data_IF_318771770859
#
_entry.id   IF_318771770859
#
_cell.length_a   1.000
_cell.length_b   1.000
_cell.length_c   1.000
_cell.angle_alpha   90.00
_cell.angle_beta   90.00
_cell.angle_gamma   90.00
#
_symmetry.space_group_name_H-M   'P 1'
#
loop_
_entity.id
_entity.type
_entity.pdbx_description
1 polymer ?
#
# COMPACT_ATOMS: atom_id res chain seq x y z
N UNK A 1 18.18 6.05 -18.15
CA UNK A 1 19.76 5.33 -18.33
C UNK A 1 20.09 6.87 -17.21
N UNK A 2 20.95 6.06 -16.36
CA UNK A 2 21.38 6.96 -15.09
C UNK A 2 22.53 7.40 -15.55
N UNK A 3 22.72 9.23 -15.66
CA UNK A 3 24.61 9.57 -15.74
C UNK A 3 24.81 9.29 -14.27
N UNK A 4 24.48 8.76 -12.99
CA UNK A 4 24.86 8.60 -11.85
C UNK A 4 26.08 7.56 -11.54
N UNK A 5 26.79 8.45 -10.76
CA UNK A 5 27.71 7.11 -10.25
C UNK A 5 27.40 6.03 -10.19
N UNK A 6 25.94 5.74 -9.50
CA UNK A 6 25.40 4.51 -9.09
C UNK A 6 24.45 4.27 -9.92
N UNK A 7 24.95 3.36 -11.04
CA UNK A 7 23.86 2.56 -12.22
C UNK A 7 23.29 2.04 -12.30
N UNK A 8 23.01 1.35 -10.63
CA UNK A 8 22.47 0.16 -10.01
C UNK A 8 21.04 0.41 -9.17
N UNK A 9 19.80 0.43 -9.15
CA UNK A 9 19.09 0.47 -8.58
C UNK A 9 19.02 -0.76 -7.11
N UNK A 10 19.83 -0.43 -6.09
CA UNK A 10 19.92 -0.88 -4.82
C UNK A 10 18.40 -1.60 -4.44
N UNK A 11 18.13 -2.96 -4.07
CA UNK A 11 17.11 -3.56 -3.65
C UNK A 11 17.09 -3.91 -1.96
N UNK A 12 16.17 -3.09 -1.47
CA UNK A 12 16.01 -3.43 0.16
C UNK A 12 14.16 -4.12 0.42
N UNK A 13 14.57 -5.19 1.41
CA UNK A 13 13.00 -5.71 1.61
C UNK A 13 13.59 -5.69 3.61
N UNK A 14 12.09 -5.65 3.92
CA UNK A 14 12.53 -6.37 5.32
C UNK A 14 11.09 -7.44 5.87
N UNK A 15 11.41 -8.13 6.37
CA UNK A 15 10.03 -9.06 6.97
C UNK A 15 9.19 -8.48 7.43
N UNK A 16 7.71 -8.62 6.96
CA UNK A 16 6.74 -7.83 7.36
C UNK A 16 5.27 -8.86 7.61
N UNK A 17 5.76 -9.98 7.83
CA UNK A 17 4.89 -11.04 8.23
C UNK A 17 4.95 -12.47 8.26
N UNK A 18 4.91 -12.90 9.45
CA UNK A 18 5.14 -14.37 9.02
C UNK A 18 3.89 -15.29 8.87
N UNK A 19 3.90 -16.43 8.38
CA UNK A 19 2.45 -17.38 8.48
C UNK A 19 3.38 -18.71 8.58
N UNK A 20 2.70 -19.56 9.50
CA UNK A 20 2.59 -20.89 10.23
C UNK A 20 0.98 -20.97 10.84
N UNK A 21 0.91 -22.67 10.00
CA UNK A 21 -0.07 -22.81 10.24
C UNK A 21 -1.42 -22.30 9.62
N UNK A 22 -1.27 -21.56 8.99
CA UNK A 22 -2.20 -21.05 8.36
C UNK A 22 -3.00 -19.61 8.93
N UNK A 23 -2.00 -19.11 10.50
CA UNK A 23 -2.06 -17.82 10.71
C UNK A 23 -0.68 -16.91 10.43
N UNK A 24 -1.42 -16.06 10.18
CA UNK A 24 -0.60 -14.42 9.42
C UNK A 24 -0.38 -13.91 10.54
N UNK A 25 1.15 -13.85 11.20
CA UNK A 25 1.17 -12.90 12.15
C UNK A 25 2.06 -12.04 11.84
N UNK A 26 1.81 -10.25 11.77
CA UNK A 26 2.74 -9.30 11.72
C UNK A 26 4.22 -9.52 12.36
N UNK A 27 5.02 -8.46 11.45
CA UNK A 27 5.98 -8.68 12.11
C UNK A 27 6.50 -6.93 11.58
N UNK A 28 7.02 -6.39 12.60
CA UNK A 28 7.32 -4.94 12.23
C UNK A 28 9.28 -4.71 12.67
N UNK A 29 9.97 -3.68 11.89
CA UNK A 29 11.40 -3.43 11.81
C UNK A 29 11.05 -1.71 12.63
N UNK A 30 11.33 -2.06 14.00
CA UNK A 30 11.37 -0.71 14.56
C UNK A 30 12.91 0.00 14.14
N UNK A 31 12.77 1.17 13.84
CA UNK A 31 14.01 2.16 13.89
C UNK A 31 14.04 3.43 14.50
N UNK A 32 14.79 4.12 14.96
CA UNK A 32 14.68 5.55 15.45
C UNK A 32 14.54 6.39 14.27
N UNK A 33 14.97 6.39 12.90
CA UNK A 33 14.36 7.02 11.72
C UNK A 33 12.88 6.84 11.68
N UNK A 34 12.10 6.74 11.94
CA UNK A 34 10.77 7.19 11.47
C UNK A 34 10.11 6.66 9.96
N UNK A 35 10.75 7.50 8.90
CA UNK A 35 10.92 7.23 7.87
C UNK A 35 11.10 5.67 7.47
N UNK A 36 12.14 5.32 8.10
CA UNK A 36 12.42 3.92 7.60
C UNK A 36 11.41 2.80 8.68
N UNK A 37 10.15 2.58 9.46
CA UNK A 37 9.63 1.86 10.12
C UNK A 37 8.82 1.58 8.86
N UNK A 38 8.64 0.22 8.54
CA UNK A 38 7.89 -0.44 7.71
C UNK A 38 6.40 -0.55 7.93
N UNK A 39 5.81 -0.79 7.25
CA UNK A 39 4.21 -1.34 6.82
C UNK A 39 4.00 -2.74 7.56
N UNK A 40 3.79 -3.13 8.84
CA UNK A 40 3.70 -4.63 9.06
C UNK A 40 2.65 -5.63 8.06
N UNK A 41 2.26 -6.74 8.10
CA UNK A 41 1.71 -7.54 7.63
C UNK A 41 1.52 -7.98 6.22
N UNK A 42 0.76 -8.81 5.87
CA UNK A 42 0.85 -9.34 3.85
C UNK A 42 -0.14 -8.30 3.50
N UNK A 43 0.24 -7.68 2.54
CA UNK A 43 -0.69 -6.63 1.82
C UNK A 43 -1.14 -6.83 0.98
N UNK A 44 -2.57 -5.61 0.48
CA UNK A 44 -2.95 -5.34 -0.46
C UNK A 44 -2.75 -3.78 -0.96
N UNK A 45 -2.26 -3.38 -2.42
CA UNK A 45 -2.31 -2.32 -2.85
C UNK A 45 -3.58 -1.88 -3.76
N UNK A 46 -4.71 -0.59 -3.13
CA UNK A 46 -5.38 -0.34 -4.15
C UNK A 46 -5.26 0.94 -4.70
N UNK A 47 -5.41 1.46 -5.89
CA UNK A 47 -5.94 2.46 -6.28
C UNK A 47 -7.51 2.87 -6.78
N UNK A 48 -7.17 4.33 -6.32
CA UNK A 48 -8.58 4.97 -6.04
C UNK A 48 -8.63 5.47 -7.41
N UNK A 49 -9.62 5.75 -7.80
CA UNK A 49 -9.91 6.87 -9.29
C UNK A 49 -11.24 7.22 -8.84
N UNK A 50 -11.11 8.77 -9.20
CA UNK A 50 -12.69 9.52 -9.78
C UNK A 50 -13.00 8.89 -10.69
N UNK A 51 -14.61 9.69 -10.51
CA UNK A 51 -15.57 9.16 -12.07
C UNK A 51 -14.99 9.73 -13.39
N UNK A 52 -13.90 10.28 -13.00
CA UNK A 52 -13.02 10.95 -14.62
C UNK A 52 -11.79 10.28 -14.85
N UNK A 53 -11.56 9.44 -14.24
CA UNK A 53 -10.43 8.17 -14.39
C UNK A 53 -9.37 8.88 -13.77
N UNK A 54 -9.49 9.65 -12.97
CA UNK A 54 -7.98 10.42 -12.47
C UNK A 54 -7.49 9.56 -11.07
N UNK A 55 -6.23 9.18 -11.01
CA UNK A 55 -6.07 8.47 -9.69
C UNK A 55 -5.91 9.80 -8.51
N UNK A 56 -6.40 9.22 -7.78
CA UNK A 56 -6.07 10.21 -6.35
C UNK A 56 -5.85 10.04 -5.35
N UNK A 57 -5.66 8.76 -4.81
CA UNK A 57 -4.64 8.00 -4.03
C UNK A 57 -4.14 6.01 -3.78
N UNK A 58 -3.57 6.08 -3.78
CA UNK A 58 -3.37 4.87 -3.35
C UNK A 58 -3.55 4.11 -1.90
N UNK A 59 -4.30 3.36 -1.36
CA UNK A 59 -4.53 2.22 -0.30
C UNK A 59 -3.82 1.20 -0.35
N UNK A 60 -3.20 1.05 1.16
CA UNK A 60 -2.35 0.14 1.86
C UNK A 60 -3.39 -1.24 2.41
N UNK A 61 -3.89 -1.94 2.15
CA UNK A 61 -5.01 -2.48 3.48
C UNK A 61 -4.39 -4.17 3.73
N UNK A 62 -4.90 -4.60 4.63
CA UNK A 62 -4.40 -5.74 5.24
C UNK A 62 -5.20 -6.75 3.92
N UNK A 63 -4.37 -8.20 3.64
CA UNK A 63 -4.49 -8.72 2.60
C UNK A 63 -6.01 -9.41 2.17
N UNK A 64 -6.74 -9.67 3.46
CA UNK A 64 -8.04 -9.69 3.57
C UNK A 64 -9.26 -9.29 3.89
N UNK A 65 -8.64 -7.38 3.61
CA UNK A 65 -9.03 -6.03 3.28
C UNK A 65 -10.20 -6.37 1.71
N UNK A 66 -10.79 -5.55 1.29
CA UNK A 66 -11.45 -5.20 0.15
C UNK A 66 -12.03 -4.30 0.30
N UNK A 67 -12.03 -3.21 -0.84
CA UNK A 67 -12.95 -1.81 -0.72
C UNK A 67 -13.84 -2.16 -1.64
N UNK A 68 -15.13 -1.87 -1.10
CA UNK A 68 -16.28 -1.90 -1.98
C UNK A 68 -16.86 -0.55 -2.74
N UNK A 69 -16.71 -0.68 -4.08
CA UNK A 69 -16.74 0.97 -4.42
C UNK A 69 -18.49 1.40 -4.05
N UNK A 70 -19.52 -0.04 -3.71
CA UNK A 70 -21.06 0.68 -3.39
C UNK A 70 -20.67 1.83 -1.92
N UNK A 71 -20.11 1.94 -1.24
CA UNK A 71 -19.66 2.22 0.16
C UNK A 71 -19.03 2.90 -0.26
N UNK A 72 -19.18 4.21 1.07
CA UNK A 72 -18.48 4.88 1.20
C UNK A 72 -17.11 4.61 1.89
N UNK A 73 -15.75 5.45 1.15
CA UNK A 73 -15.04 5.15 1.57
C UNK A 73 -13.93 6.29 1.96
N UNK A 74 -13.49 6.18 3.44
CA UNK A 74 -12.74 7.12 4.04
C UNK A 74 -11.00 6.90 4.14
N UNK A 75 -10.53 7.58 3.71
CA UNK A 75 -9.21 7.86 2.75
C UNK A 75 -8.76 9.04 4.39
N UNK A 76 -7.67 8.53 4.76
CA UNK A 76 -7.08 9.87 5.84
C UNK A 76 -5.59 9.64 6.13
N UNK A 77 -5.06 10.70 5.94
CA UNK A 77 -3.09 10.42 6.57
C UNK A 77 -2.90 9.95 7.39
N UNK A 78 -1.87 8.60 7.42
CA UNK A 78 -1.64 7.91 8.18
C UNK A 78 -0.60 8.46 8.99
N UNK A 79 -0.27 9.65 8.94
CA UNK A 79 0.71 10.46 10.25
C UNK A 79 -0.26 11.77 10.57
N UNK A 80 -1.37 12.12 9.93
CA UNK A 80 -2.13 13.34 10.68
C UNK A 80 -3.47 12.76 10.37
N UNK A 81 -3.85 12.02 11.03
CA UNK A 81 -5.16 10.93 11.02
C UNK A 81 -6.67 12.10 11.38
N UNK A 82 -6.05 13.21 11.26
CA UNK A 82 -7.69 14.34 11.07
C UNK A 82 -7.69 14.64 9.47
N UNK A 83 -6.83 14.52 8.95
CA UNK A 83 -6.93 15.08 7.66
C UNK A 83 -7.63 13.74 6.64
N UNK A 84 -9.12 13.73 6.61
CA UNK A 84 -9.74 13.19 5.68
C UNK A 84 -10.35 13.18 4.93
N UNK A 85 -10.37 12.41 3.90
CA UNK A 85 -11.58 12.58 2.11
C UNK A 85 -12.84 11.51 2.76
N UNK A 86 -13.62 11.58 2.48
CA UNK A 86 -15.20 10.78 2.32
C UNK A 86 -15.39 10.53 0.81
N UNK A 87 -14.70 9.51 -0.04
CA UNK A 87 -15.41 9.05 -1.36
C UNK A 87 -16.70 8.26 -1.41
N UNK A 88 -17.46 8.82 -2.36
CA UNK A 88 -19.05 7.81 -2.61
C UNK A 88 -19.08 7.82 -4.32
N UNK A 89 -18.08 8.52 -5.16
CA UNK A 89 -18.47 8.32 -6.19
C UNK A 89 -16.35 7.44 -6.93
N UNK A 90 -16.23 6.80 -7.04
CA UNK A 90 -15.11 5.96 -7.07
C UNK A 90 -15.00 4.50 -7.52
N UNK A 91 -13.25 4.11 -8.41
CA UNK A 91 -13.77 2.96 -8.71
C UNK A 91 -12.14 2.59 -7.87
N UNK A 92 -11.95 1.24 -8.15
CA UNK A 92 -11.21 1.24 -7.38
C UNK A 92 -10.49 -0.28 -8.24
N UNK A 93 -9.16 -0.26 -8.38
CA UNK A 93 -8.31 -1.71 -8.79
C UNK A 93 -7.24 -1.74 -7.86
N UNK A 94 -6.98 -3.14 -7.46
CA UNK A 94 -5.95 -3.82 -6.89
C UNK A 94 -4.60 -3.75 -7.80
N UNK A 95 -3.42 -3.37 -7.32
CA UNK A 95 -2.44 -3.08 -8.42
C UNK A 95 -1.64 -4.16 -8.11
N UNK A 96 -1.63 -5.15 -7.07
CA UNK A 96 -0.78 -6.23 -7.50
C UNK A 96 -1.04 -7.27 -8.02
N UNK A 97 -0.33 -8.20 -8.79
CA UNK A 97 -0.39 -9.60 -9.57
C UNK A 97 0.50 -10.54 -9.32
N UNK A 98 0.06 -11.85 -9.40
CA UNK A 98 0.63 -12.59 -8.97
C UNK A 98 1.95 -12.99 -9.96
N UNK A 99 2.87 -13.44 -9.27
CA UNK A 99 3.94 -14.01 -10.59
C UNK A 99 4.45 -15.11 -9.97
N UNK A 100 4.42 -15.80 -8.71
CA UNK A 100 4.24 -17.22 -8.63
C UNK A 100 3.23 -17.20 -7.88
N UNK A 101 2.97 -18.76 -8.14
CA UNK A 101 1.67 -19.69 -7.14
C UNK A 101 1.86 -20.92 -7.25
N UNK A 102 1.98 -20.89 -5.64
CA UNK A 102 2.83 -22.63 -4.86
C UNK A 102 3.90 -23.15 -6.00
N UNK A 103 5.03 -22.03 -6.15
CA UNK A 103 6.31 -22.17 -7.19
C UNK A 103 6.26 -21.85 -8.24
N UNK A 104 5.43 -22.52 -8.92
CA UNK A 104 4.70 -21.99 -10.57
C UNK A 104 4.72 -20.71 -11.11
N UNK A 105 5.72 -20.10 -12.07
CA UNK A 105 5.59 -18.88 -12.77
C UNK A 105 3.77 -18.84 -13.59
N UNK A 106 3.49 -17.91 -12.99
CA UNK A 106 1.67 -17.90 -13.45
C UNK A 106 2.11 -16.08 -14.17
N UNK A 107 3.05 -15.65 -14.38
CA UNK A 107 3.32 -14.13 -14.82
C UNK A 107 3.75 -14.46 -15.99
N UNK A 108 3.14 -13.98 -17.36
CA UNK A 108 3.07 -13.58 -18.37
C UNK A 108 4.03 -12.62 -18.37
N UNK A 109 5.09 -12.62 -18.83
CA UNK A 109 6.33 -11.74 -19.26
C UNK A 109 5.69 -10.59 -20.38
N UNK A 110 5.42 -9.35 -19.82
CA UNK A 110 5.45 -8.77 -21.01
C UNK A 110 5.98 -8.11 -22.02
N UNK A 111 6.05 -7.58 -23.55
CA UNK A 111 7.43 -7.11 -24.35
C UNK A 111 7.51 -5.64 -23.58
N UNK A 112 8.81 -5.23 -23.97
CA UNK A 112 9.50 -4.16 -23.57
C UNK A 112 8.29 -2.93 -23.82
N UNK A 113 7.53 -2.98 -25.38
CA UNK A 113 6.79 -1.69 -25.46
C UNK A 113 5.22 -2.27 -24.93
N UNK A 114 4.91 -3.10 -24.09
CA UNK A 114 3.50 -3.03 -23.39
C UNK A 114 3.97 -2.46 -22.63
N UNK A 115 4.98 -2.99 -21.50
CA UNK A 115 5.97 -2.23 -20.18
C UNK A 115 5.68 -0.77 -20.47
N UNK A 116 6.65 -0.35 -21.63
CA UNK A 116 6.18 1.20 -21.91
C UNK A 116 4.81 1.92 -21.75
N UNK A 117 3.83 0.98 -22.64
CA UNK A 117 2.22 1.39 -22.92
C UNK A 117 2.04 1.77 -21.63
N UNK A 118 2.15 0.62 -20.45
CA UNK A 118 1.67 0.69 -19.42
C UNK A 118 2.09 1.67 -18.56
N UNK A 119 2.97 1.91 -18.42
CA UNK A 119 4.00 3.16 -17.56
C UNK A 119 3.21 4.21 -17.95
N UNK A 120 3.03 4.80 -19.31
CA UNK A 120 2.27 5.79 -19.81
C UNK A 120 1.01 6.52 -19.34
N UNK A 121 0.16 5.14 -19.77
CA UNK A 121 -0.92 4.93 -19.47
C UNK A 121 -1.19 5.12 -17.72
N UNK A 122 -0.64 4.70 -17.05
CA UNK A 122 -0.40 4.97 -15.77
C UNK A 122 -0.26 6.42 -15.27
N UNK A 123 1.07 6.86 -15.68
CA UNK A 123 1.54 8.32 -15.68
C UNK A 123 0.09 8.96 -15.94
N UNK A 124 -0.60 8.90 -17.22
CA UNK A 124 -1.81 9.99 -17.86
C UNK A 124 -2.96 9.32 -16.64
N UNK A 125 -3.28 8.76 -16.28
CA UNK A 125 -4.16 8.53 -14.90
C UNK A 125 -4.12 9.40 -13.95
N UNK A 126 -2.80 10.17 -13.41
CA UNK A 126 -2.45 11.14 -12.61
C UNK A 126 -2.83 12.59 -13.09
N UNK A 127 -2.84 13.34 -12.02
CA UNK A 127 -3.36 15.02 -11.98
C UNK A 127 -1.92 15.98 -12.75
N UNK A 128 -2.07 17.17 -13.35
CA UNK A 128 -1.08 17.68 -13.37
C UNK A 128 0.00 18.12 -12.48
N UNK A 129 -0.68 18.47 -11.47
CA UNK A 129 -0.27 19.23 -10.20
C UNK A 129 0.85 18.37 -9.66
N UNK A 130 0.50 16.82 -9.87
CA UNK A 130 1.11 15.52 -9.02
C UNK A 130 2.38 15.26 -10.13
N UNK A 131 2.62 15.69 -11.49
CA UNK A 131 3.43 15.70 -12.42
C UNK A 131 4.10 16.78 -12.88
N UNK A 132 4.28 17.63 -11.87
CA UNK A 132 4.89 18.83 -12.36
C UNK A 132 6.03 18.80 -11.69
N UNK A 133 6.64 19.60 -12.94
CA UNK A 133 8.79 19.07 -12.62
C UNK A 133 8.97 20.77 -11.35
N UNK A 134 8.47 21.33 -11.19
CA UNK A 134 8.43 22.38 -10.09
C UNK A 134 7.24 22.29 -9.08
N UNK A 135 7.54 22.07 -7.50
CA UNK A 135 6.59 22.04 -6.84
C UNK A 135 5.90 21.09 -6.83
N UNK A 136 5.90 19.55 -7.09
CA UNK A 136 4.78 18.68 -7.53
C UNK A 136 3.73 18.58 -6.03
N UNK A 137 2.70 18.51 -6.05
CA UNK A 137 2.04 18.17 -4.94
C UNK A 137 2.05 16.39 -4.94
N UNK A 138 2.27 16.16 -3.38
CA UNK A 138 2.06 15.34 -3.05
C UNK A 138 1.03 13.63 -3.70
N UNK A 139 1.33 12.51 -4.08
CA UNK A 139 0.21 11.58 -4.44
C UNK A 139 0.14 11.18 -2.67
N UNK A 140 -0.85 10.41 -2.33
CA UNK A 140 -1.57 10.09 -1.44
C UNK A 140 -0.89 8.40 -1.42
N UNK A 141 -0.76 7.91 -0.75
CA UNK A 141 -0.25 6.85 -0.13
C UNK A 141 -0.73 6.14 1.62
N UNK A 142 -2.15 6.30 1.27
CA UNK A 142 -2.96 5.99 2.93
C UNK A 142 -2.93 4.65 2.93
N UNK A 143 -3.31 4.35 4.65
CA UNK A 143 -3.05 3.35 5.20
C UNK A 143 -4.88 2.76 5.48
N UNK A 144 -5.24 1.44 5.03
CA UNK A 144 -6.83 1.35 5.77
C UNK A 144 -6.44 1.25 7.47
N UNK A 145 -7.39 1.64 7.91
CA UNK A 145 -7.70 1.80 9.56
C UNK A 145 -7.11 0.41 10.44
N UNK A 146 -7.72 -0.69 9.31
CA UNK A 146 -7.01 -1.72 10.05
C UNK A 146 -5.69 -1.94 10.23
N UNK A 147 -5.16 -1.95 9.12
CA UNK A 147 -3.29 -1.76 8.97
C UNK A 147 -3.16 -0.91 9.69
N UNK A 148 -3.70 0.47 10.10
CA UNK A 148 -3.12 1.46 10.70
C UNK A 148 -2.99 1.39 12.62
N UNK A 149 -4.13 0.82 12.86
CA UNK A 149 -4.38 0.33 13.70
C UNK A 149 -2.83 -0.76 14.46
N UNK A 150 -3.01 -2.15 13.04
CA UNK A 150 -2.12 -2.81 13.92
C UNK A 150 -0.72 -2.67 13.65
N UNK A 151 -0.48 -1.55 13.12
CA UNK A 151 0.99 -0.87 13.03
C UNK A 151 1.37 -0.14 13.88
N UNK A 152 0.40 0.06 14.74
CA UNK A 152 0.55 1.04 15.97
C UNK A 152 0.13 0.25 17.42
N UNK A 153 -0.29 -0.67 17.00
CA UNK A 153 -0.16 -1.56 18.08
C UNK A 153 1.16 -2.29 18.04
N UNK A 154 1.44 -2.59 17.41
CA UNK A 154 2.78 -3.21 17.32
C UNK A 154 4.01 -2.32 18.02
N UNK A 155 3.65 -0.54 17.61
CA UNK A 155 5.09 0.08 17.99
C UNK A 155 4.77 0.64 18.95
N UNK A 156 3.41 0.80 20.04
CA UNK A 156 3.25 0.83 20.99
C UNK A 156 3.95 -0.49 22.57
N UNK A 157 3.78 -1.57 21.40
CA UNK A 157 4.23 -3.20 22.28
C UNK A 157 5.65 -3.41 21.88
N UNK A 158 6.59 -2.73 21.52
CA UNK A 158 7.66 -3.08 20.81
C UNK A 158 7.83 -4.05 20.18
N UNK A 159 6.93 -3.97 18.96
CA UNK A 159 7.12 -5.05 17.73
C UNK A 159 6.26 -6.37 18.33
N UNK A 160 5.31 -6.59 19.25
CA UNK A 160 4.93 -7.64 19.71
C UNK A 160 3.04 -7.46 19.30
N UNK A 161 2.17 -8.10 19.09
CA UNK A 161 1.03 -8.18 19.57
C UNK A 161 0.49 -8.47 20.51
N UNK A 162 -0.28 -8.33 21.32
CA UNK A 162 -0.84 -8.48 22.55
C UNK A 162 -2.16 -9.48 22.22
N UNK A 163 -1.64 -10.62 22.99
CA UNK A 163 -3.18 -11.91 22.69
C UNK A 163 -4.33 -11.10 22.97
N UNK A 164 -5.12 -11.22 22.34
CA UNK A 164 -6.41 -10.77 22.75
C UNK A 164 -6.59 -11.53 23.78
N UNK A 165 -7.14 -11.40 24.94
CA UNK A 165 -7.25 -11.92 26.26
C UNK A 165 -9.16 -11.92 25.49
N UNK A 166 -9.14 -13.38 25.38
CA UNK A 166 -10.86 -13.65 25.33
C UNK A 166 -11.98 -13.24 26.16
N UNK A 167 -11.59 -11.95 27.08
CA UNK A 167 -12.43 -11.73 27.57
C UNK A 167 -13.53 -10.44 27.37
N UNK A 168 -14.73 -11.01 26.67
CA UNK A 168 -15.83 -10.62 26.48
C UNK A 168 -16.07 -10.03 28.29
N UNK A 169 -16.45 -8.61 28.30
CA UNK A 169 -17.45 -8.12 29.93
C UNK A 169 -18.69 -8.22 29.10
N UNK A 170 -19.18 -8.91 30.04
CA UNK A 170 -20.52 -9.07 30.15
C UNK A 170 -21.32 -8.04 30.92
#
# INVERSE_FOLDING_TARGET
ITASSEPVFGGVYKLAAVEENGVITPKIKISENVSKITNPHFKKLYRIYESNGKAIADQLCVYDETIDPSKPLTLFDPDFTWKKKTLTDFTVRELQVPVFKSGELVYDKPSLQDIRSYCKQQIDTLWDEVLRFENPHNYYVDLSRKLWDIKHELLDNGGVLRARDGRERS
#
